data_IF_818804352360
#
_entry.id   IF_818804352360
#
_cell.length_a   1.000
_cell.length_b   1.000
_cell.length_c   1.000
_cell.angle_alpha   90.00
_cell.angle_beta   90.00
_cell.angle_gamma   90.00
#
_symmetry.space_group_name_H-M   'P 1'
#
loop_
_entity.id
_entity.type
_entity.pdbx_description
1 polymer ?
#
# COMPACT_ATOMS: atom_id res chain seq x y z
N UNK A 1 20.98 -14.14 -13.03
CA UNK A 1 20.35 -13.58 -13.31
C UNK A 1 19.07 -14.17 -12.53
N UNK A 2 18.23 -15.09 -13.92
CA UNK A 2 17.35 -16.11 -13.29
C UNK A 2 17.10 -17.17 -12.28
N UNK A 3 18.22 -17.27 -11.80
CA UNK A 3 18.11 -18.51 -11.31
C UNK A 3 18.52 -17.92 -9.08
N UNK A 4 18.89 -16.85 -9.36
CA UNK A 4 19.37 -16.08 -8.59
C UNK A 4 17.81 -15.36 -7.68
N UNK A 5 17.17 -15.02 -8.55
CA UNK A 5 15.98 -14.34 -8.46
C UNK A 5 14.88 -15.60 -7.97
N UNK A 6 14.94 -16.98 -8.27
CA UNK A 6 13.88 -17.54 -8.13
C UNK A 6 14.43 -18.86 -6.61
N UNK A 7 15.66 -18.85 -6.16
CA UNK A 7 16.84 -19.76 -5.90
C UNK A 7 16.89 -18.71 -4.67
N UNK A 8 16.68 -17.40 -4.30
CA UNK A 8 16.52 -16.66 -3.08
C UNK A 8 15.31 -16.98 -2.22
N UNK A 9 16.01 -17.28 -1.06
CA UNK A 9 15.49 -17.54 0.19
C UNK A 9 14.81 -16.25 0.53
N UNK A 10 14.02 -14.85 -0.61
CA UNK A 10 13.29 -13.83 0.16
C UNK A 10 12.19 -14.26 -0.15
N UNK A 11 11.64 -13.15 0.73
CA UNK A 11 9.74 -12.91 0.86
C UNK A 11 9.39 -12.77 -0.75
N UNK A 12 10.08 -11.97 -1.60
CA UNK A 12 9.74 -11.22 -2.63
C UNK A 12 9.55 -13.04 -4.28
N UNK A 13 10.26 -13.47 -3.75
CA UNK A 13 10.98 -14.93 -4.45
C UNK A 13 9.88 -15.90 -4.22
N UNK A 14 10.15 -16.49 -2.90
CA UNK A 14 9.10 -17.12 -2.74
C UNK A 14 7.63 -16.74 -3.00
N UNK A 15 6.94 -15.47 -2.93
CA UNK A 15 5.72 -15.44 -3.85
C UNK A 15 5.78 -14.99 -4.85
N UNK A 16 6.98 -15.10 -5.89
CA UNK A 16 7.30 -15.29 -7.38
C UNK A 16 7.03 -16.44 -7.58
N UNK A 17 7.72 -17.44 -7.26
CA UNK A 17 7.52 -18.50 -7.08
C UNK A 17 6.01 -19.49 -7.02
N UNK A 18 5.27 -18.58 -6.04
CA UNK A 18 4.18 -19.31 -5.87
C UNK A 18 3.09 -18.66 -6.79
N UNK A 19 3.23 -17.61 -7.44
CA UNK A 19 2.13 -16.93 -8.35
C UNK A 19 2.44 -17.82 -10.02
N UNK A 20 4.16 -18.29 -9.93
CA UNK A 20 4.37 -19.03 -11.14
C UNK A 20 3.50 -20.12 -11.59
N UNK A 21 3.98 -21.05 -10.13
CA UNK A 21 3.27 -22.23 -10.25
C UNK A 21 1.97 -22.02 -10.11
N UNK A 22 1.10 -21.30 -9.89
CA UNK A 22 -0.34 -20.94 -10.23
C UNK A 22 -0.58 -20.82 -11.66
N UNK A 23 0.15 -20.11 -11.86
CA UNK A 23 0.15 -19.72 -13.35
C UNK A 23 0.69 -20.28 -14.47
N UNK A 24 1.48 -21.35 -14.34
CA UNK A 24 2.42 -21.80 -15.51
C UNK A 24 1.08 -22.78 -15.82
N UNK A 25 1.44 -23.45 -17.13
CA UNK A 25 0.38 -24.44 -17.89
C UNK A 25 1.29 -25.21 -18.88
N UNK A 26 1.04 -26.06 -19.20
CA UNK A 26 1.60 -27.26 -20.25
C UNK A 26 3.34 -27.20 -20.29
N UNK A 27 4.04 -27.07 -21.17
CA UNK A 27 5.57 -27.18 -20.98
C UNK A 27 6.39 -26.19 -19.95
N UNK A 28 5.77 -24.96 -19.68
CA UNK A 28 6.36 -24.19 -19.34
C UNK A 28 6.02 -24.71 -17.52
N UNK A 29 5.06 -25.38 -17.55
CA UNK A 29 4.52 -25.93 -15.84
C UNK A 29 5.71 -27.07 -15.46
N UNK A 30 6.01 -27.92 -16.25
CA UNK A 30 6.85 -29.10 -16.65
C UNK A 30 8.87 -28.38 -16.32
N UNK A 31 9.24 -27.74 -17.08
CA UNK A 31 10.16 -26.92 -16.64
C UNK A 31 10.38 -26.42 -15.80
N UNK A 32 9.80 -25.47 -15.31
CA UNK A 32 9.94 -25.26 -13.78
C UNK A 32 9.42 -25.75 -12.66
N UNK A 33 8.76 -27.23 -12.62
CA UNK A 33 8.35 -27.77 -11.96
C UNK A 33 9.80 -28.31 -11.90
N UNK A 34 10.75 -28.87 -12.63
CA UNK A 34 12.04 -29.52 -12.84
C UNK A 34 13.09 -28.55 -11.48
N UNK A 35 13.15 -27.19 -12.75
CA UNK A 35 14.15 -26.14 -12.21
C UNK A 35 14.02 -25.92 -10.71
N UNK A 36 12.59 -25.95 -10.01
CA UNK A 36 12.48 -25.42 -8.98
C UNK A 36 12.33 -26.54 -7.72
N UNK A 37 12.51 -27.96 -8.46
CA UNK A 37 12.06 -29.04 -7.39
C UNK A 37 10.57 -28.85 -7.16
N UNK A 38 9.38 -28.47 -7.64
CA UNK A 38 8.06 -28.19 -7.07
C UNK A 38 7.21 -29.55 -6.20
N UNK A 39 8.24 -31.05 -7.24
CA UNK A 39 7.66 -32.38 -6.98
C UNK A 39 7.46 -32.59 -5.70
N UNK A 40 8.39 -31.64 -4.82
CA UNK A 40 8.35 -31.97 -3.07
C UNK A 40 7.67 -31.64 -2.35
N UNK A 41 6.90 -30.61 -2.88
CA UNK A 41 6.12 -29.24 -1.92
C UNK A 41 4.90 -29.40 -2.39
N UNK A 42 3.84 -29.87 -1.79
CA UNK A 42 2.37 -28.97 -1.91
C UNK A 42 1.83 -27.75 -2.32
N UNK A 43 0.81 -27.42 -3.20
CA UNK A 43 0.43 -25.70 -3.46
C UNK A 43 -0.02 -25.43 -2.00
N UNK A 44 1.36 -24.18 -1.58
CA UNK A 44 0.64 -23.18 -0.49
C UNK A 44 -0.39 -22.38 -0.88
N UNK A 45 -1.64 -22.07 -0.23
CA UNK A 45 -2.54 -21.58 -0.05
C UNK A 45 -1.75 -19.76 -0.15
N UNK A 46 -2.21 -18.61 -0.92
CA UNK A 46 -1.94 -17.49 -1.10
C UNK A 46 -2.39 -16.73 0.00
N UNK A 47 -3.37 -17.11 0.31
CA UNK A 47 -3.76 -15.96 1.67
C UNK A 47 -3.26 -17.05 2.81
N UNK A 48 -2.84 -18.28 3.04
CA UNK A 48 -2.04 -18.41 3.85
C UNK A 48 -0.25 -17.70 4.13
N UNK A 49 -0.10 -17.67 2.58
CA UNK A 49 1.16 -16.57 2.47
C UNK A 49 1.43 -15.32 2.89
N UNK A 50 0.26 -14.59 2.82
CA UNK A 50 -0.24 -13.13 3.07
C UNK A 50 -0.06 -13.21 4.60
N UNK A 51 -0.80 -13.90 5.19
CA UNK A 51 -1.09 -13.86 6.35
C UNK A 51 -0.04 -13.84 6.90
N UNK A 52 0.94 -14.47 6.82
CA UNK A 52 2.22 -14.96 7.41
C UNK A 52 3.56 -14.23 7.36
N UNK A 53 2.87 -13.33 6.15
CA UNK A 53 3.93 -12.27 5.90
C UNK A 53 3.68 -10.81 6.29
N UNK A 54 2.51 -10.32 6.63
CA UNK A 54 1.49 -9.57 7.81
C UNK A 54 1.90 -9.82 9.00
N UNK A 55 2.03 -10.94 9.53
CA UNK A 55 2.69 -11.67 11.02
C UNK A 55 4.09 -10.96 10.95
N UNK A 56 4.73 -11.39 10.23
CA UNK A 56 6.12 -11.16 10.03
C UNK A 56 6.74 -9.61 9.95
N UNK A 57 5.82 -8.54 9.16
CA UNK A 57 5.71 -7.21 9.22
C UNK A 57 5.38 -6.88 10.75
N UNK A 58 4.51 -7.59 11.39
CA UNK A 58 3.78 -6.93 12.81
C UNK A 58 4.41 -7.42 14.18
N UNK A 59 5.52 -8.67 13.85
CA UNK A 59 6.37 -9.07 15.06
C UNK A 59 7.47 -8.80 14.71
N UNK A 60 8.08 -7.46 13.66
CA UNK A 60 9.40 -7.43 13.30
C UNK A 60 10.22 -6.57 14.27
N UNK A 61 11.32 -7.13 14.85
CA UNK A 61 11.95 -6.85 15.62
C UNK A 61 12.70 -5.42 15.70
N UNK A 62 13.15 -4.97 14.53
CA UNK A 62 13.12 -3.73 13.96
C UNK A 62 12.26 -3.15 13.38
N UNK A 63 11.90 -1.93 14.85
CA UNK A 63 11.04 -1.10 14.69
C UNK A 63 10.80 0.19 14.25
N UNK A 64 12.19 0.35 13.72
CA UNK A 64 12.19 2.08 13.45
C UNK A 64 12.63 2.39 12.38
N UNK A 65 12.24 3.74 12.19
CA UNK A 65 12.13 4.18 11.23
C UNK A 65 13.60 4.15 10.56
N UNK A 66 13.87 4.44 9.05
CA UNK A 66 14.63 4.83 8.21
C UNK A 66 14.66 5.84 8.00
N UNK A 67 16.08 6.73 8.05
CA UNK A 67 16.05 8.14 7.77
C UNK A 67 16.20 7.86 5.92
N UNK A 68 15.40 8.29 5.16
CA UNK A 68 16.01 8.81 3.44
C UNK A 68 16.48 10.11 3.01
N UNK A 69 16.92 10.91 2.12
CA UNK A 69 17.09 12.14 1.66
C UNK A 69 15.65 12.46 1.44
N UNK A 70 15.81 11.38 0.31
CA UNK A 70 14.30 11.30 -0.72
C UNK A 70 12.93 10.89 -0.31
N UNK A 71 13.16 10.59 0.82
CA UNK A 71 11.54 9.64 1.28
C UNK A 71 11.44 10.54 2.96
N UNK A 72 12.26 11.34 3.39
CA UNK A 72 12.21 11.28 5.31
C UNK A 72 12.00 9.98 5.93
N UNK A 73 11.24 9.92 7.09
CA UNK A 73 11.15 8.99 7.91
C UNK A 73 10.21 7.40 6.83
N UNK A 74 11.13 6.70 6.60
CA UNK A 74 10.76 6.10 5.44
C UNK A 74 10.65 4.08 6.22
N UNK A 75 10.30 3.47 5.75
CA UNK A 75 10.45 1.83 6.25
C UNK A 75 11.86 0.90 5.52
N UNK A 76 12.38 0.14 6.69
CA UNK A 76 13.25 -0.29 5.80
C UNK A 76 13.65 -1.22 4.45
N UNK A 77 14.54 -1.50 4.01
CA UNK A 77 14.43 -2.56 2.75
C UNK A 77 13.42 -4.20 3.22
N UNK A 78 13.69 -4.56 4.11
CA UNK A 78 13.35 -5.87 4.80
C UNK A 78 11.81 -5.43 4.88
N UNK A 79 11.08 -4.63 4.91
CA UNK A 79 9.86 -4.14 5.42
C UNK A 79 9.08 -4.32 3.73
N UNK A 80 10.09 -3.51 3.06
CA UNK A 80 9.80 -3.15 1.93
C UNK A 80 9.69 -4.27 0.81
N UNK A 81 10.85 -5.31 1.27
CA UNK A 81 10.33 -6.64 0.79
C UNK A 81 8.82 -7.57 0.76
N UNK A 82 8.96 -7.77 2.32
CA UNK A 82 7.23 -7.89 2.50
C UNK A 82 6.32 -7.42 1.82
N UNK A 83 6.10 -6.28 1.82
CA UNK A 83 5.28 -5.31 1.06
C UNK A 83 5.17 -5.74 -0.33
N UNK A 84 6.15 -5.78 -0.72
CA UNK A 84 6.16 -6.32 -2.27
C UNK A 84 5.79 -7.68 -2.68
N UNK A 85 6.28 -8.64 -1.90
CA UNK A 85 5.40 -9.46 -1.84
C UNK A 85 4.22 -9.71 -1.60
N UNK A 86 3.52 -9.02 -0.57
CA UNK A 86 1.89 -9.53 -0.62
C UNK A 86 1.37 -9.01 -1.47
N UNK A 87 1.92 -7.47 -2.37
CA UNK A 87 1.02 -6.71 -3.24
C UNK A 87 1.57 -7.84 -4.32
N UNK A 88 2.19 -8.12 -5.05
CA UNK A 88 2.33 -9.42 -6.06
C UNK A 88 1.26 -10.43 -5.58
N UNK A 89 1.24 -11.27 -4.34
CA UNK A 89 0.17 -12.14 -4.21
C UNK A 89 -1.24 -11.74 -4.42
N UNK A 90 -1.48 -10.27 -4.17
CA UNK A 90 -2.71 -9.61 -4.28
C UNK A 90 -3.12 -9.21 -5.44
N UNK A 91 -2.05 -9.22 -5.78
CA UNK A 91 -2.54 -8.98 -7.44
C UNK A 91 -3.06 -10.27 -7.91
N UNK A 92 -2.21 -11.01 -8.21
CA UNK A 92 -2.84 -12.69 -8.24
C UNK A 92 -3.71 -13.11 -7.70
N UNK A 93 -4.78 -12.46 -6.89
CA UNK A 93 -5.28 -12.91 -6.02
C UNK A 93 -6.97 -11.90 -6.63
N UNK A 94 -6.78 -10.69 -7.05
CA UNK A 94 -7.05 -9.48 -8.15
C UNK A 94 -8.04 -8.87 -6.48
N UNK A 95 -8.35 -8.28 -7.31
CA UNK A 95 -8.85 -6.76 -6.67
C UNK A 95 -10.17 -7.20 -5.03
N UNK A 96 -11.36 -8.06 -5.47
CA UNK A 96 -12.15 -7.93 -4.98
C UNK A 96 -11.71 -9.31 -3.76
N UNK A 97 -10.43 -9.89 -3.72
CA UNK A 97 -10.46 -10.62 -2.76
C UNK A 97 -9.01 -10.09 -1.94
N UNK A 98 -8.80 -8.86 -2.72
CA UNK A 98 -7.65 -8.37 -1.62
C UNK A 98 -8.74 -7.68 -0.84
N UNK A 99 -9.62 -6.34 -1.29
CA UNK A 99 -10.16 -5.73 -0.81
C UNK A 99 -10.57 -6.33 0.80
N UNK A 100 -11.65 -7.58 0.73
CA UNK A 100 -12.81 -8.23 1.59
C UNK A 100 -11.80 -8.98 2.42
N UNK A 101 -10.66 -9.47 1.77
CA UNK A 101 -9.68 -10.45 3.11
C UNK A 101 -8.48 -9.88 3.51
N UNK A 102 -7.65 -8.94 2.95
CA UNK A 102 -6.33 -8.19 3.74
C UNK A 102 -6.95 -6.93 3.92
N UNK A 103 -7.41 -5.85 3.13
CA UNK A 103 -7.64 -4.46 3.53
C UNK A 103 -8.28 -4.59 4.52
N UNK A 104 -9.95 -5.06 4.45
CA UNK A 104 -10.83 -5.10 5.45
C UNK A 104 -10.79 -5.89 6.59
N UNK A 105 -10.15 -6.94 6.58
CA UNK A 105 -10.13 -7.74 8.04
C UNK A 105 -8.92 -8.13 8.35
N UNK A 106 -7.86 -7.91 8.09
CA UNK A 106 -6.06 -7.41 8.40
C UNK A 106 -5.41 -6.36 8.31
N UNK A 107 -4.87 -5.16 7.45
CA UNK A 107 -4.76 -3.92 7.82
C UNK A 107 -5.71 -2.58 8.47
N UNK A 108 -6.72 -3.01 8.13
CA UNK A 108 -7.76 -1.79 8.88
C UNK A 108 -8.00 -2.28 10.36
N UNK A 109 -7.98 -3.37 11.01
CA UNK A 109 -8.05 -3.73 12.02
C UNK A 109 -6.56 -3.49 13.02
N UNK A 110 -5.47 -3.56 11.90
CA UNK A 110 -4.02 -2.96 12.47
C UNK A 110 -4.41 -1.70 12.92
N UNK A 111 -4.92 -0.34 12.05
CA UNK A 111 -5.15 1.01 12.60
C UNK A 111 -6.06 0.82 13.48
N UNK A 112 -7.42 0.46 13.54
CA UNK A 112 -8.14 0.64 14.51
C UNK A 112 -7.97 0.02 15.87
N UNK A 113 -7.07 -0.86 15.93
CA UNK A 113 -6.05 -0.99 16.95
C UNK A 113 -4.93 0.10 17.78
N UNK A 114 -4.10 0.58 16.74
CA UNK A 114 -3.58 1.08 17.05
C UNK A 114 -4.01 2.42 17.45
N UNK A 115 -4.84 3.37 17.07
CA UNK A 115 -6.16 4.88 17.40
C UNK A 115 -6.71 4.40 18.57
N UNK A 116 -7.36 3.20 19.15
CA UNK A 116 -7.78 2.92 20.22
C UNK A 116 -6.57 2.69 20.74
N UNK A 117 -5.57 2.36 20.69
CA UNK A 117 -4.60 2.41 21.98
C UNK A 117 -4.40 4.11 22.16
N UNK A 118 -4.15 5.09 21.25
CA UNK A 118 -3.67 6.28 21.33
C UNK A 118 -4.86 7.05 22.15
N UNK A 119 -6.03 6.32 22.22
CA UNK A 119 -7.37 7.20 22.01
C UNK A 119 -7.26 6.47 24.26
N UNK A 120 -6.27 5.93 24.89
CA UNK A 120 -6.30 5.72 25.93
C UNK A 120 -7.17 4.38 26.63
N UNK A 121 -7.59 3.53 25.44
CA UNK A 121 -8.81 2.31 25.67
C UNK A 121 -7.76 1.51 26.45
N UNK A 122 -8.44 0.93 27.57
CA UNK A 122 -7.67 -0.39 28.63
C UNK A 122 -7.51 -1.39 27.40
N UNK A 123 -6.88 -2.26 27.92
CA UNK A 123 -6.61 -3.92 27.23
C UNK A 123 -6.40 -3.80 25.67
N UNK A 124 -5.76 -2.50 25.00
CA UNK A 124 -5.19 -2.33 23.83
C UNK A 124 -3.95 -2.27 24.38
N UNK A 125 -3.37 -4.05 23.50
CA UNK A 125 -2.00 -3.57 23.17
C UNK A 125 -1.15 -3.12 22.01
N UNK A 126 -0.31 -2.25 22.50
CA UNK A 126 0.42 -1.27 21.73
C UNK A 126 1.05 -1.93 20.92
N UNK A 127 0.91 -1.19 19.36
CA UNK A 127 1.29 -1.57 17.97
C UNK A 127 2.33 -0.27 17.82
N UNK A 128 3.48 -0.75 17.64
CA UNK A 128 4.62 0.70 16.69
C UNK A 128 4.59 1.34 15.59
N UNK A 129 4.68 2.55 15.59
CA UNK A 129 4.32 3.38 14.75
C UNK A 129 4.88 2.85 13.03
N UNK A 130 6.33 2.10 13.36
CA UNK A 130 6.52 1.77 12.08
C UNK A 130 5.77 0.45 11.66
N UNK A 131 4.31 -0.17 12.14
CA UNK A 131 3.98 -1.14 11.39
C UNK A 131 2.82 -0.69 11.39
N UNK A 132 2.64 0.41 11.63
CA UNK A 132 1.20 1.26 11.10
C UNK A 132 1.77 2.11 9.66
N UNK A 133 2.83 2.92 10.10
CA UNK A 133 3.08 3.03 8.51
C UNK A 133 3.39 2.23 7.52
N UNK A 134 3.74 0.76 7.97
CA UNK A 134 3.83 -0.16 6.91
C UNK A 134 2.45 -0.44 6.21
N UNK A 135 1.65 -0.80 7.00
CA UNK A 135 -0.35 -0.46 7.07
C UNK A 135 -0.65 0.30 6.21
N UNK A 136 -0.04 1.68 6.22
CA UNK A 136 -0.51 2.73 5.05
C UNK A 136 0.23 2.51 3.95
N UNK A 137 1.30 2.12 3.83
CA UNK A 137 1.83 2.01 2.77
C UNK A 137 1.52 1.19 1.94
N UNK A 138 0.98 0.02 2.38
CA UNK A 138 0.77 -1.41 1.72
C UNK A 138 -0.39 -1.33 1.24
N UNK A 139 -1.95 -0.42 2.48
CA UNK A 139 -2.92 -0.02 1.66
C UNK A 139 -2.96 1.03 0.00
N UNK A 140 -2.21 2.06 0.65
CA UNK A 140 -2.12 2.62 -0.87
C UNK A 140 -1.34 1.94 -1.76
N UNK A 141 -0.74 1.06 -2.06
CA UNK A 141 -0.18 0.30 -2.86
C UNK A 141 -1.03 -0.74 -3.50
N UNK A 142 -2.13 -1.78 -2.75
CA UNK A 142 -3.12 -2.42 -2.74
C UNK A 142 -4.64 -1.74 -3.30
N UNK A 143 -4.66 -0.77 -3.20
CA UNK A 143 -5.84 0.60 -3.67
C UNK A 143 -5.56 0.54 -5.01
N UNK A 144 -4.10 0.83 -5.97
CA UNK A 144 -3.81 0.90 -7.25
C UNK A 144 -4.23 -0.35 -7.62
N UNK A 145 -4.18 -1.42 -7.37
CA UNK A 145 -4.93 -2.84 -8.42
C UNK A 145 -6.09 -2.49 -8.39
N UNK A 146 -6.85 -2.04 -7.19
CA UNK A 146 -8.50 -1.52 -7.12
C UNK A 146 -8.50 -0.59 -8.57
N UNK A 147 -7.64 0.68 -8.70
CA UNK A 147 -8.05 1.58 -9.55
C UNK A 147 -7.81 0.72 -11.07
N UNK A 148 -6.57 0.04 -11.35
CA UNK A 148 -6.28 -0.72 -12.42
C UNK A 148 -7.37 -2.08 -12.88
N UNK A 149 -7.98 -2.22 -12.15
CA UNK A 149 -9.31 -3.35 -11.91
C UNK A 149 -10.65 -2.46 -12.39
N UNK A 150 -10.84 -1.09 -12.33
CA UNK A 150 -12.10 -0.73 -12.14
C UNK A 150 -12.90 -0.18 -11.32
N UNK A 151 -12.67 -0.03 -9.78
CA UNK A 151 -13.31 0.20 -9.11
C UNK A 151 -12.37 1.51 -8.36
N UNK A 152 -12.46 2.74 -8.97
CA UNK A 152 -12.63 3.92 -8.27
C UNK A 152 -13.46 4.69 -7.30
N UNK A 153 -14.37 4.12 -6.90
CA UNK A 153 -15.51 4.46 -6.20
C UNK A 153 -14.92 3.67 -4.61
N UNK A 154 -14.65 2.51 -4.50
CA UNK A 154 -14.18 1.84 -3.44
C UNK A 154 -12.65 2.68 -3.58
N UNK A 155 -11.70 2.88 -4.29
CA UNK A 155 -10.42 3.57 -3.82
C UNK A 155 -10.56 4.80 -3.69
N UNK A 156 -11.35 5.49 -3.43
CA UNK A 156 -12.19 6.71 -3.17
C UNK A 156 -12.52 6.57 -1.99
N UNK A 157 -13.62 5.70 -1.84
CA UNK A 157 -13.74 5.16 0.32
C UNK A 157 -12.62 5.57 0.93
N UNK A 158 -11.74 4.23 0.68
CA UNK A 158 -10.06 4.30 1.37
C UNK A 158 -9.40 5.63 1.19
N UNK A 159 -9.85 6.02 0.56
CA UNK A 159 -8.74 7.54 0.34
C UNK A 159 -9.52 8.70 0.93
N UNK A 160 -10.75 8.83 1.11
CA UNK A 160 -11.47 9.41 1.85
C UNK A 160 -11.21 9.08 3.40
N UNK A 161 -11.03 8.11 3.79
CA UNK A 161 -10.68 7.31 5.83
C UNK A 161 -9.04 7.89 5.91
N UNK A 162 -8.30 7.56 4.95
CA UNK A 162 -6.80 8.00 4.96
C UNK A 162 -6.78 9.88 4.70
N UNK A 163 -7.47 10.64 4.28
CA UNK A 163 -7.24 11.78 4.08
C UNK A 163 -8.27 12.39 5.16
N UNK A 164 -9.16 12.06 5.81
CA UNK A 164 -9.72 12.19 7.39
C UNK A 164 -8.80 11.96 8.37
N UNK A 165 -8.17 10.63 8.33
CA UNK A 165 -7.04 10.74 9.22
C UNK A 165 -5.90 11.74 8.75
N UNK A 166 -4.83 12.25 7.95
CA UNK A 166 -4.05 13.19 7.97
C UNK A 166 -4.58 14.49 7.99
N UNK A 167 -5.96 14.88 7.71
CA UNK A 167 -6.50 15.86 8.00
C UNK A 167 -6.07 16.25 9.94
N UNK A 168 -6.29 15.73 10.69
CA UNK A 168 -6.73 15.64 12.56
C UNK A 168 -4.71 14.98 12.39
N UNK A 169 -4.16 14.77 11.87
CA UNK A 169 -2.51 14.70 12.29
C UNK A 169 -1.81 15.31 13.36
N UNK A 170 -2.06 16.92 13.00
CA UNK A 170 -1.41 17.77 13.63
C UNK A 170 -2.03 17.86 15.47
N UNK A 171 -3.17 17.80 15.12
CA UNK A 171 -4.15 17.91 16.41
C UNK A 171 -3.92 16.62 17.45
N UNK A 172 -3.61 15.18 16.99
CA UNK A 172 -4.12 14.30 16.93
C UNK A 172 -2.36 13.96 17.49
N UNK A 173 -1.15 14.63 17.34
CA UNK A 173 0.21 14.29 17.75
C UNK A 173 0.78 12.68 16.80
N UNK A 174 0.04 12.92 15.82
CA UNK A 174 0.21 11.51 14.91
C UNK A 174 1.84 11.69 14.88
N UNK A 175 2.59 10.61 14.95
CA UNK A 175 4.33 10.52 14.66
C UNK A 175 4.46 10.50 12.98
N UNK A 176 5.75 11.58 12.66
CA UNK A 176 6.07 11.97 11.79
C UNK A 176 6.25 11.08 10.37
N UNK A 177 6.70 9.97 10.17
CA UNK A 177 6.73 8.69 9.65
C UNK A 177 5.53 7.90 9.51
N UNK A 178 4.53 8.33 10.21
CA UNK A 178 3.13 7.89 10.27
C UNK A 178 2.40 8.74 9.18
N UNK A 179 2.76 10.26 9.58
CA UNK A 179 1.55 11.25 8.67
C UNK A 179 2.57 11.04 7.07
N UNK A 180 4.02 10.44 6.94
CA UNK A 180 4.64 10.60 5.73
C UNK A 180 3.95 9.23 5.19
N UNK A 181 4.05 7.98 5.56
CA UNK A 181 3.24 6.63 4.93
C UNK A 181 1.90 6.92 4.88
N UNK A 182 0.94 7.94 5.35
CA UNK A 182 -0.50 8.05 5.17
C UNK A 182 -0.27 9.05 3.69
N UNK A 183 0.44 9.90 3.53
CA UNK A 183 0.60 11.17 2.68
C UNK A 183 0.97 10.05 1.13
N UNK A 184 2.24 9.00 1.52
CA UNK A 184 2.54 8.58 0.13
C UNK A 184 1.28 7.57 -0.25
N UNK A 185 0.61 7.15 1.00
CA UNK A 185 -0.62 6.10 0.65
C UNK A 185 -1.92 7.00 -0.45
N UNK A 186 -1.85 8.56 0.23
CA UNK A 186 -3.02 8.99 -0.60
C UNK A 186 -2.40 9.58 -1.97
N UNK A 187 -1.38 9.46 -2.23
CA UNK A 187 -0.01 9.92 -3.45
C UNK A 187 -0.40 8.56 -4.15
N UNK A 188 -0.22 7.21 -4.02
CA UNK A 188 -0.71 6.15 -4.55
C UNK A 188 -2.36 6.14 -4.94
N UNK A 189 -3.34 6.44 -4.56
CA UNK A 189 -4.60 6.50 -4.30
C UNK A 189 -5.57 7.69 -5.05
N UNK A 190 -4.61 8.82 -5.60
CA UNK A 190 -4.32 10.09 -5.92
C UNK A 190 -5.90 9.88 -7.18
N UNK A 191 -5.25 8.58 -8.25
CA UNK A 191 -6.63 8.91 -9.15
C UNK A 191 -7.85 8.32 -9.17
N UNK A 192 -7.95 8.08 -7.73
CA UNK A 192 -9.64 7.75 -7.34
C UNK A 192 -10.50 9.10 -7.11
N UNK A 193 -9.44 10.36 -6.83
CA UNK A 193 -10.10 11.69 -6.53
C UNK A 193 -8.88 12.54 -6.54
N UNK A 194 -8.48 13.35 -7.81
CA UNK A 194 -7.18 13.97 -7.33
C UNK A 194 -7.55 15.10 -7.13
N UNK A 195 -8.85 15.61 -6.89
CA UNK A 195 -8.73 17.33 -6.85
C UNK A 195 -9.18 16.78 -5.08
N UNK A 196 -9.61 16.25 -4.39
CA UNK A 196 -9.67 16.21 -3.25
C UNK A 196 -9.03 16.03 -2.25
N UNK A 197 -7.97 15.15 -3.05
CA UNK A 197 -6.56 14.57 -2.43
C UNK A 197 -5.84 15.67 -2.79
N UNK A 198 -5.47 16.54 -3.94
CA UNK A 198 -4.56 17.57 -4.04
C UNK A 198 -4.99 18.98 -2.69
N UNK A 199 -6.35 19.15 -2.32
CA UNK A 199 -6.91 19.95 -1.74
C UNK A 199 -6.18 19.61 0.27
N UNK A 200 -6.49 17.98 0.07
CA UNK A 200 -5.70 17.61 1.39
C UNK A 200 -4.36 17.39 2.00
N UNK A 201 -3.41 17.04 0.73
CA UNK A 201 -2.29 17.38 0.55
C UNK A 201 -1.70 18.50 1.09
N UNK A 202 -2.11 19.67 -0.02
CA UNK A 202 -1.51 20.69 0.24
C UNK A 202 -2.04 21.74 2.03
N UNK A 203 -3.50 20.86 2.19
CA UNK A 203 -3.69 21.57 3.82
C UNK A 203 -2.68 20.91 4.47
N UNK A 204 -2.31 19.77 4.31
CA UNK A 204 -1.10 18.97 5.64
C UNK A 204 -0.13 19.97 5.55
N UNK A 205 0.43 20.07 3.89
CA UNK A 205 1.79 20.67 3.91
C UNK A 205 1.77 21.76 4.59
N UNK A 206 0.36 22.90 4.61
CA UNK A 206 0.65 24.01 4.73
C UNK A 206 0.94 24.04 6.60
N UNK A 207 0.16 22.91 7.12
CA UNK A 207 0.33 22.76 8.68
C UNK A 207 1.52 22.68 9.45
N UNK A 208 2.27 21.60 8.94
CA UNK A 208 3.35 20.93 9.40
C UNK A 208 4.46 21.73 9.11
N UNK A 209 5.39 21.99 10.88
CA UNK A 209 6.78 22.38 10.56
C UNK A 209 7.81 21.82 9.86
N UNK A 210 7.49 20.56 9.88
CA UNK A 210 8.70 19.77 9.40
C UNK A 210 8.95 19.79 7.84
N UNK A 211 10.62 19.65 7.78
CA UNK A 211 10.80 19.29 6.22
C UNK A 211 10.07 18.31 5.26
N UNK A 212 9.38 18.61 4.70
CA UNK A 212 9.03 18.31 3.42
C UNK A 212 9.52 17.29 2.24
N UNK A 213 9.92 15.97 2.43
CA UNK A 213 11.00 14.88 1.64
C UNK A 213 10.48 15.52 0.09
N UNK A 214 11.62 15.58 -1.00
CA UNK A 214 11.46 16.01 -2.09
C UNK A 214 10.47 14.77 -3.15
N UNK A 215 10.56 13.24 -2.34
CA UNK A 215 9.22 12.76 -3.08
C UNK A 215 7.65 13.04 -3.34
N UNK A 216 7.58 13.74 -2.05
CA UNK A 216 6.72 13.89 -1.64
C UNK A 216 6.27 15.40 -2.15
N UNK A 217 6.88 16.32 -2.65
CA UNK A 217 6.43 17.33 -3.44
C UNK A 217 6.64 17.24 -4.93
N UNK A 218 7.41 16.05 -5.26
CA UNK A 218 7.30 15.60 -6.83
C UNK A 218 5.36 14.97 -6.95
N UNK A 219 5.24 14.12 -6.36
CA UNK A 219 3.72 13.60 -6.14
C UNK A 219 2.72 14.86 -5.59
N UNK A 220 2.99 16.10 -5.21
CA UNK A 220 1.90 16.81 -5.02
C UNK A 220 1.90 17.71 -6.49
N UNK A 221 3.06 17.74 -6.96
CA UNK A 221 2.86 18.01 -9.06
C UNK A 221 2.50 17.29 -9.31
N UNK A 222 2.21 16.09 -9.79
CA UNK A 222 1.41 14.85 -10.25
C UNK A 222 0.23 14.82 -9.66
N UNK A 223 0.12 14.75 -8.63
CA UNK A 223 -1.79 14.97 -8.43
C UNK A 223 -2.13 16.57 -8.58
N UNK A 224 -1.43 17.51 -8.56
CA UNK A 224 -2.19 18.49 -9.32
C UNK A 224 -2.24 18.64 -10.43
N UNK A 225 -1.57 18.16 -11.57
CA UNK A 225 -1.62 17.91 -13.12
C UNK A 225 -2.94 17.18 -13.04
N UNK A 226 -2.89 15.63 -12.24
CA UNK A 226 -4.51 14.84 -12.23
C UNK A 226 -5.83 15.42 -12.58
N UNK A 227 -5.62 16.70 -11.66
CA UNK A 227 -6.86 17.45 -11.14
C UNK A 227 -7.06 18.34 -12.26
N UNK A 228 -5.91 18.99 -13.08
CA UNK A 228 -6.54 19.89 -13.97
C UNK A 228 -6.74 19.42 -15.15
N UNK A 229 -6.45 18.34 -15.20
CA UNK A 229 -7.00 17.15 -16.84
C UNK A 229 -8.30 17.11 -16.57
N UNK A 230 -8.80 16.62 -15.51
CA UNK A 230 -10.45 16.00 -15.67
C UNK A 230 -11.05 17.15 -14.94
N UNK A 231 -10.44 18.43 -15.33
CA UNK A 231 -11.65 19.66 -15.46
C UNK A 231 -11.58 20.11 -16.86
N UNK A 232 -10.59 19.78 -17.90
CA UNK A 232 -10.81 20.18 -19.18
C UNK A 232 -11.72 19.20 -19.58
N UNK A 233 -12.27 17.93 -19.10
CA UNK A 233 -12.98 17.02 -19.86
C UNK A 233 -14.39 17.57 -19.70
N UNK A 234 -14.62 17.72 -18.55
CA UNK A 234 -16.05 18.19 -18.44
C UNK A 234 -16.64 19.47 -18.77
N UNK A 235 -15.95 20.30 -19.92
CA UNK A 235 -16.37 21.63 -20.60
C UNK A 235 -16.75 21.43 -21.75
N UNK A 236 -16.87 20.38 -22.63
CA UNK A 236 -16.45 20.15 -23.87
C UNK A 236 -18.07 19.62 -23.96
N UNK A 237 -18.99 19.10 -23.52
CA UNK A 237 -20.17 18.68 -23.79
C UNK A 237 -21.73 19.87 -23.44
N UNK A 238 -21.54 20.54 -24.45
CA UNK A 238 -22.76 22.07 -24.67
C UNK A 238 -22.04 23.04 -25.13
N UNK A 239 -22.91 22.75 -27.14
CA UNK A 239 -23.28 24.10 -27.71
C UNK A 239 -23.02 23.63 -28.67
N UNK A 240 -24.38 23.09 -29.45
CA UNK A 240 -24.68 22.65 -30.60
C UNK A 240 -25.84 22.03 -30.98
N UNK A 241 -27.19 22.87 -31.09
CA UNK A 241 -28.30 22.78 -31.77
C UNK A 241 -28.82 24.18 -32.65
N UNK A 242 -29.08 23.95 -33.76
CA UNK A 242 -29.54 25.25 -34.64
C UNK A 242 -31.29 24.97 -34.27
#
# INVERSE_FOLDING_TARGET
MWREVFLSQSAISQAMQLVARQRARGEVLNCLRAFLSWEKNAPIDVGIVVSKLLLTIQLCPKTEFQASEEFGEDLSANIWEYIFAIDLLCCHQRWIWTHDNIISKELWPVMDKWIKYRKGHSNIAYTPDVIVASVLRLIGRLGQLGLKEGFPTAVKNISSVIGMFIQHAQDEDIPWGVQLAAVYALCDLSPSNPAEISKILEAWRTQTSNTIPSAIVSCLEEVGSLSADGSAVSTSAGDSAP
#
